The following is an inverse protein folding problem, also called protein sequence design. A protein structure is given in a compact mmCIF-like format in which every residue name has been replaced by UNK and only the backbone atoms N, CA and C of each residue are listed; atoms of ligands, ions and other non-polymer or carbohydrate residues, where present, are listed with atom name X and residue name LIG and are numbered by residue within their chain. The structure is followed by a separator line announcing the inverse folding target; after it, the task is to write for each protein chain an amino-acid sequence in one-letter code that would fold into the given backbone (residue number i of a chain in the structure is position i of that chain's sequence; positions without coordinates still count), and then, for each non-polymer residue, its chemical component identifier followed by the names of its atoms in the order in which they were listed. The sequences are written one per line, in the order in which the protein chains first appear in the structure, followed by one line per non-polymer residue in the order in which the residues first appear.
data_IF_510459960949
#
_entry.id   IF_510459960949
#
_cell.length_a   1.000
_cell.length_b   1.000
_cell.length_c   1.000
_cell.angle_alpha   90.00
_cell.angle_beta   90.00
_cell.angle_gamma   90.00
#
_symmetry.space_group_name_H-M   'P 1'
#
loop_
_entity.id
_entity.type
_entity.pdbx_description
1 polymer ?
#
# COMPACT_ATOMS: atom_id res chain seq x y z
N UNK A 1 18.39 -0.19 9.33
CA UNK A 1 18.19 -0.21 8.10
C UNK A 1 18.39 -1.38 7.17
N UNK A 2 17.14 -1.92 6.65
CA UNK A 2 17.36 -3.16 5.85
C UNK A 2 17.81 -3.05 4.43
N UNK A 3 19.00 -4.50 4.37
CA UNK A 3 19.65 -4.74 3.65
C UNK A 3 19.20 -4.93 2.01
N UNK A 4 19.93 -4.27 1.23
CA UNK A 4 19.14 -4.19 -0.24
C UNK A 4 18.63 -5.87 -1.01
N UNK A 5 19.56 -6.88 0.47
CA UNK A 5 19.30 -8.05 -0.40
C UNK A 5 17.81 -8.52 0.17
N UNK A 6 17.68 -8.41 1.80
CA UNK A 6 16.63 -8.77 2.43
C UNK A 6 14.93 -7.43 1.89
N UNK A 7 15.03 -6.74 0.80
CA UNK A 7 14.07 -6.28 0.26
C UNK A 7 13.92 -6.76 -0.55
N UNK A 8 14.84 -7.43 -1.61
CA UNK A 8 14.17 -8.18 -3.07
C UNK A 8 13.34 -8.99 -2.21
N UNK A 9 13.97 -9.91 -1.14
CA UNK A 9 13.47 -11.21 -0.95
C UNK A 9 11.68 -10.73 -0.15
N UNK A 10 11.88 -9.54 0.53
CA UNK A 10 10.68 -8.98 1.39
C UNK A 10 9.57 -8.31 0.06
N UNK A 11 10.02 -8.08 -0.95
CA UNK A 11 9.07 -7.61 -1.72
C UNK A 11 9.19 -8.87 -2.84
N UNK A 12 9.50 -10.37 -2.92
CA UNK A 12 9.33 -11.02 -4.02
C UNK A 12 8.23 -11.96 -2.99
N UNK A 13 8.10 -12.20 -1.48
CA UNK A 13 7.58 -12.52 -0.44
C UNK A 13 6.23 -11.56 -0.60
N UNK A 14 5.67 -10.43 -0.81
CA UNK A 14 4.94 -9.48 -0.25
C UNK A 14 3.67 -9.69 -1.99
N UNK A 15 4.31 -10.39 -2.92
CA UNK A 15 3.81 -10.15 -4.41
C UNK A 15 3.24 -12.14 -4.39
N UNK A 16 3.96 -12.56 -3.25
CA UNK A 16 3.45 -14.24 -3.57
C UNK A 16 4.29 -15.07 -4.62
N UNK A 17 5.56 -14.32 -5.18
CA UNK A 17 6.24 -15.42 -5.90
C UNK A 17 7.40 -15.93 -5.29
N UNK A 18 7.80 -17.06 -5.85
CA UNK A 18 8.91 -17.97 -5.75
C UNK A 18 9.98 -17.66 -6.45
N UNK A 19 11.25 -17.80 -5.91
CA UNK A 19 12.30 -18.05 -6.64
C UNK A 19 13.01 -18.80 -8.21
N UNK A 20 11.71 -19.61 -8.29
CA UNK A 20 11.83 -19.71 -9.61
C UNK A 20 10.81 -18.78 -10.51
N UNK A 21 10.01 -18.52 -10.11
CA UNK A 21 9.36 -17.53 -11.23
C UNK A 21 9.38 -16.26 -11.35
N UNK A 22 10.46 -15.68 -10.84
CA UNK A 22 11.38 -14.68 -11.03
C UNK A 22 12.30 -14.99 -11.57
N UNK A 23 13.11 -15.64 -11.62
CA UNK A 23 14.32 -16.35 -12.43
C UNK A 23 13.77 -16.42 -13.49
N UNK A 24 12.14 -17.12 -13.73
CA UNK A 24 11.62 -17.08 -15.39
C UNK A 24 12.09 -15.59 -16.07
N UNK A 25 10.79 -14.80 -14.84
CA UNK A 25 10.75 -13.41 -15.56
C UNK A 25 12.13 -12.77 -15.81
N UNK A 26 12.89 -12.88 -15.29
CA UNK A 26 14.46 -12.11 -15.31
C UNK A 26 15.36 -12.73 -15.66
N UNK A 27 14.89 -13.97 -16.85
CA UNK A 27 16.10 -14.85 -17.48
C UNK A 27 17.21 -15.06 -17.05
N UNK A 28 17.14 -15.19 -15.79
CA UNK A 28 18.33 -15.97 -15.13
C UNK A 28 17.71 -17.47 -14.08
N UNK A 29 19.18 -18.20 -13.42
CA UNK A 29 18.40 -19.15 -12.80
C UNK A 29 17.67 -18.63 -11.34
N UNK A 30 17.47 -19.56 -10.61
CA UNK A 30 16.59 -19.57 -9.73
C UNK A 30 17.79 -19.63 -8.65
N UNK A 31 19.23 -20.05 -8.48
CA UNK A 31 20.28 -19.61 -7.80
C UNK A 31 20.81 -18.26 -7.59
N UNK A 32 20.71 -17.45 -8.61
CA UNK A 32 21.04 -16.30 -8.96
C UNK A 32 20.12 -15.73 -8.07
N UNK A 33 18.60 -15.85 -8.01
CA UNK A 33 17.78 -15.15 -7.20
C UNK A 33 17.99 -15.17 -6.00
N UNK A 34 18.23 -16.51 -5.67
CA UNK A 34 18.84 -17.00 -3.45
C UNK A 34 19.82 -16.14 -3.55
N UNK A 35 21.16 -16.22 -4.66
CA UNK A 35 22.19 -15.20 -4.19
C UNK A 35 22.34 -14.14 -3.80
N UNK A 36 21.33 -13.09 -4.61
CA UNK A 36 20.83 -11.61 -4.41
C UNK A 36 19.83 -11.56 -2.88
N UNK A 37 19.30 -12.25 -2.88
CA UNK A 37 17.97 -12.84 -1.37
C UNK A 37 19.18 -12.61 0.12
N UNK A 38 20.56 -13.75 -0.46
CA UNK A 38 21.23 -14.07 0.57
C UNK A 38 22.18 -12.92 0.81
N UNK A 39 22.65 -12.09 -0.19
CA UNK A 39 23.71 -11.06 -0.39
C UNK A 39 24.78 -11.84 -0.54
N UNK A 40 25.17 -13.34 -1.13
CA UNK A 40 26.20 -13.38 -1.51
C UNK A 40 26.84 -13.13 -3.24
N UNK A 41 25.37 -12.79 -3.94
CA UNK A 41 26.27 -12.19 -5.05
C UNK A 41 25.06 -11.07 -5.07
N UNK A 42 25.29 -9.74 -6.24
CA UNK A 42 24.84 -8.94 -6.12
C UNK A 42 24.09 -8.71 -7.91
N UNK A 43 22.88 -8.19 -8.05
CA UNK A 43 22.07 -8.10 -9.30
C UNK A 43 23.35 -6.57 -10.20
N UNK A 44 23.08 -6.97 -11.61
CA UNK A 44 23.60 -5.46 -12.03
C UNK A 44 22.87 -4.93 -12.23
N UNK A 45 22.97 -3.45 -12.79
CA UNK A 45 22.37 -2.60 -12.60
C UNK A 45 20.90 -2.75 -13.61
N UNK A 46 21.10 -3.34 -14.72
CA UNK A 46 20.14 -3.07 -15.79
C UNK A 46 19.15 -4.55 -14.92
N UNK A 47 19.32 -5.53 -14.01
CA UNK A 47 18.54 -6.55 -13.15
C UNK A 47 17.94 -5.78 -12.23
N UNK A 48 18.49 -5.08 -11.30
CA UNK A 48 18.25 -4.34 -10.49
C UNK A 48 16.59 -2.97 -11.40
N UNK A 49 16.66 -2.81 -12.61
CA UNK A 49 15.60 -1.69 -13.41
C UNK A 49 14.91 -2.99 -13.44
N UNK A 50 15.16 -4.57 -13.92
CA UNK A 50 14.07 -5.13 -14.45
C UNK A 50 13.24 -5.84 -12.92
N UNK A 51 14.15 -6.14 -11.81
CA UNK A 51 13.42 -6.50 -10.57
C UNK A 51 12.43 -5.06 -10.29
N UNK A 52 13.05 -4.09 -10.43
CA UNK A 52 11.88 -2.52 -10.11
C UNK A 52 10.44 -2.79 -10.53
N UNK A 53 10.83 -3.47 -11.64
CA UNK A 53 9.38 -3.47 -13.05
C UNK A 53 8.52 -4.88 -12.35
N UNK A 54 9.11 -5.66 -12.40
CA UNK A 54 8.55 -7.04 -11.84
C UNK A 54 7.82 -6.95 -10.59
N UNK A 55 8.48 -6.14 -9.44
CA UNK A 55 7.94 -5.79 -8.46
C UNK A 55 6.24 -4.04 -8.13
N UNK A 56 6.82 -3.84 -9.41
CA UNK A 56 5.89 -2.55 -9.73
C UNK A 56 6.29 -1.53 -8.54
N UNK A 57 7.80 -1.05 -8.19
CA UNK A 57 8.40 -0.18 -7.81
C UNK A 57 9.56 0.36 -8.11
N UNK A 58 9.27 1.75 -8.15
CA UNK A 58 10.80 2.42 -7.93
C UNK A 58 12.24 1.92 -7.77
N UNK A 59 13.34 2.27 -8.84
CA UNK A 59 14.56 1.75 -8.49
C UNK A 59 14.95 1.98 -6.60
N UNK A 60 14.55 3.46 -5.98
CA UNK A 60 14.82 4.16 -5.44
C UNK A 60 14.64 3.52 -4.20
N UNK A 61 13.19 2.89 -4.54
CA UNK A 61 12.49 2.19 -3.44
C UNK A 61 12.89 0.88 -3.17
N UNK A 62 13.57 0.04 -4.48
CA UNK A 62 13.76 -1.02 -4.38
C UNK A 62 15.12 -1.27 -3.59
N UNK A 63 16.33 -0.23 -3.66
CA UNK A 63 17.47 0.14 -3.45
C UNK A 63 17.35 0.35 -1.80
N UNK A 64 16.48 0.52 -1.37
CA UNK A 64 15.91 1.40 -0.36
C UNK A 64 16.64 2.96 0.25
N UNK A 65 16.62 3.68 -0.86
CA UNK A 65 16.96 5.31 -1.01
C UNK A 65 15.12 5.85 -1.28
N UNK A 66 14.48 5.12 -0.54
CA UNK A 66 12.75 5.80 -0.37
C UNK A 66 13.02 6.93 0.09
N UNK A 67 13.02 8.23 -0.89
CA UNK A 67 12.49 9.61 -0.95
C UNK A 67 11.32 9.11 -0.80
N UNK A 68 10.93 8.80 0.78
CA UNK A 68 9.63 9.74 1.52
C UNK A 68 9.02 9.45 0.66
N UNK A 69 7.77 8.85 0.04
CA UNK A 69 7.13 9.35 -1.16
C UNK A 69 5.80 9.28 0.64
N UNK A 70 6.17 9.47 1.41
CA UNK A 70 5.41 10.73 2.30
C UNK A 70 5.63 12.44 1.74
N UNK A 71 4.90 12.50 0.24
CA UNK A 71 4.47 13.57 0.26
C UNK A 71 2.50 13.55 0.28
N UNK A 72 2.55 13.71 1.53
CA UNK A 72 1.04 14.31 1.45
C UNK A 72 -0.36 13.96 1.68
N UNK A 73 -0.17 12.41 2.29
CA UNK A 73 -1.54 12.34 2.86
C UNK A 73 -1.65 12.36 4.50
N UNK A 74 -0.69 12.13 5.04
CA UNK A 74 -0.44 11.85 6.57
C UNK A 74 -0.26 13.10 7.34
N UNK A 75 -0.56 14.39 6.75
CA UNK A 75 -1.11 15.41 8.38
C UNK A 75 -2.09 15.42 8.32
N UNK A 76 -3.00 15.43 7.50
CA UNK A 76 -4.49 15.55 7.59
C UNK A 76 -5.04 14.81 7.85
N UNK A 77 -4.53 13.07 7.57
CA UNK A 77 -5.25 11.92 7.94
C UNK A 77 -5.10 11.60 8.98
N UNK A 78 -4.05 11.82 10.09
CA UNK A 78 -3.40 11.50 11.39
C UNK A 78 -4.05 12.99 12.23
N UNK A 79 -3.74 13.81 11.46
CA UNK A 79 -4.78 14.49 12.80
C UNK A 79 -6.22 14.42 12.85
N UNK A 80 -7.15 13.43 12.02
CA UNK A 80 -8.13 12.75 12.19
C UNK A 80 -7.93 11.32 12.88
N UNK A 81 -7.01 11.44 13.27
CA UNK A 81 -6.81 10.25 13.79
C UNK A 81 -8.16 10.39 15.90
N UNK A 82 -8.79 9.34 15.78
CA UNK A 82 -9.48 8.74 16.62
C UNK A 82 -10.43 10.22 16.57
N UNK A 83 -10.99 10.87 15.73
CA UNK A 83 -11.83 11.75 15.27
C UNK A 83 -12.98 10.90 14.68
N UNK A 84 -14.58 11.59 14.73
CA UNK A 84 -15.57 11.04 14.15
C UNK A 84 -15.88 12.07 13.16
N UNK A 85 -15.94 11.52 12.23
CA UNK A 85 -15.78 11.84 10.46
C UNK A 85 -17.39 11.49 9.66
N UNK A 86 -17.69 11.80 8.68
CA UNK A 86 -18.32 11.40 7.13
C UNK A 86 -17.30 11.29 6.16
N UNK A 87 -17.45 10.24 6.15
CA UNK A 87 -16.22 9.79 4.62
C UNK A 87 -17.19 9.59 3.64
N UNK A 88 -16.42 10.33 2.52
CA UNK A 88 -16.83 10.33 0.96
C UNK A 88 -16.44 9.33 -0.01
N UNK A 89 -16.99 8.07 -0.47
CA UNK A 89 -16.23 7.05 -1.17
C UNK A 89 -16.69 7.48 -2.31
N UNK A 90 -16.14 7.10 -3.16
CA UNK A 90 -16.00 6.65 -4.88
C UNK A 90 -16.89 5.97 -5.24
N UNK A 91 -18.39 5.71 -5.77
CA UNK A 91 -18.85 4.96 -6.12
C UNK A 91 -18.06 3.73 -6.59
N UNK A 92 -18.40 2.12 -6.49
CA UNK A 92 -18.04 1.20 -6.57
C UNK A 92 -18.53 0.67 -8.33
N UNK A 93 -19.00 1.60 -8.76
CA UNK A 93 -19.43 1.40 -9.78
C UNK A 93 -18.75 1.84 -11.49
N UNK A 94 -18.62 1.18 -12.59
CA UNK A 94 -17.36 1.12 -13.73
C UNK A 94 -18.50 2.22 -14.63
N UNK A 95 -19.55 3.18 -14.21
CA UNK A 95 -20.56 3.30 -14.85
C UNK A 95 -20.74 4.83 -14.74
N UNK A 96 -20.29 6.01 -15.59
CA UNK A 96 -20.88 7.38 -15.42
C UNK A 96 -21.99 7.92 -15.39
N UNK A 97 -22.88 7.59 -14.72
CA UNK A 97 -23.83 8.05 -14.70
C UNK A 97 -24.70 7.66 -13.40
N UNK A 98 -23.85 7.36 -12.04
CA UNK A 98 -25.13 7.07 -10.72
C UNK A 98 -24.43 8.14 -9.73
N UNK A 99 -25.15 9.09 -10.01
CA UNK A 99 -25.01 10.06 -8.85
C UNK A 99 -25.43 9.84 -7.69
N UNK A 100 -24.79 9.21 -7.10
CA UNK A 100 -24.91 8.67 -5.39
C UNK A 100 -23.47 8.43 -4.90
N UNK A 101 -23.27 9.82 -4.15
CA UNK A 101 -21.58 9.29 -3.51
C UNK A 101 -22.21 8.22 -2.24
N UNK A 102 -21.44 7.47 -2.15
CA UNK A 102 -21.76 6.10 -0.90
C UNK A 102 -20.78 6.98 0.20
N UNK A 103 -21.47 7.54 1.15
CA UNK A 103 -20.94 7.84 2.40
C UNK A 103 -21.43 7.30 3.58
N UNK A 104 -20.21 7.72 4.36
CA UNK A 104 -19.99 6.61 5.58
C UNK A 104 -20.24 7.63 7.20
N UNK A 105 -21.07 7.79 7.48
CA UNK A 105 -21.10 8.84 8.30
C UNK A 105 -21.11 8.37 9.96
N UNK A 106 -20.58 8.86 10.99
CA UNK A 106 -20.53 8.50 12.15
C UNK A 106 -19.39 7.35 12.54
N UNK A 107 -18.45 7.79 11.53
CA UNK A 107 -17.53 6.37 11.67
C UNK A 107 -16.14 6.98 12.30
N UNK A 108 -15.32 6.83 13.62
CA UNK A 108 -14.22 6.66 13.86
C UNK A 108 -12.67 6.26 13.35
N UNK A 109 -12.38 6.83 12.95
CA UNK A 109 -10.73 6.51 12.27
C UNK A 109 -10.02 5.90 13.45
N UNK A 110 -9.86 5.05 13.55
CA UNK A 110 -9.06 4.30 14.41
C UNK A 110 -7.29 3.98 13.89
N UNK A 111 -7.52 3.60 13.17
CA UNK A 111 -5.45 3.51 12.56
C UNK A 111 -5.65 4.29 10.62
N UNK A 112 -4.65 4.67 10.76
CA UNK A 112 -4.29 5.52 9.67
C UNK A 112 -2.76 4.82 9.11
N UNK A 113 -2.70 4.25 8.06
CA UNK A 113 -2.08 3.78 6.84
C UNK A 113 -1.52 4.15 5.67
N UNK A 114 -0.46 4.39 5.28
CA UNK A 114 -0.27 4.90 4.07
C UNK A 114 -0.84 4.68 2.73
N UNK A 115 -1.67 3.52 2.79
CA UNK A 115 -2.70 3.11 1.47
C UNK A 115 -4.02 3.01 2.12
N UNK A 116 -4.37 3.15 3.60
CA UNK A 116 -5.50 2.69 4.10
C UNK A 116 -5.92 3.70 5.43
N UNK A 117 -7.30 2.95 5.61
CA UNK A 117 -7.55 4.13 7.13
C UNK A 117 -8.13 2.72 7.86
N UNK A 118 -8.27 2.86 8.63
CA UNK A 118 -9.31 1.58 9.54
C UNK A 118 -10.48 2.69 10.22
N UNK A 119 -11.71 2.18 10.18
CA UNK A 119 -12.61 2.88 11.25
C UNK A 119 -13.55 2.00 11.27
N UNK A 120 -14.31 2.37 12.59
CA UNK A 120 -14.99 1.67 13.82
C UNK A 120 -16.40 2.94 13.47
N UNK A 121 -17.50 1.71 13.49
CA UNK A 121 -19.19 2.53 13.68
C UNK A 121 -19.35 1.75 14.25
N UNK A 122 -21.33 2.02 14.76
CA UNK A 122 -21.86 1.33 15.49
C UNK A 122 -23.32 1.41 14.71
N UNK A 123 -23.32 -0.19 14.48
CA UNK A 123 -24.59 -0.69 13.51
C UNK A 123 -25.30 -1.27 14.49
N UNK A 124 -26.56 -1.11 14.62
CA UNK A 124 -27.60 -1.96 15.94
C UNK A 124 -26.91 -2.66 17.00
N UNK A 125 -26.45 -1.83 18.13
CA UNK A 125 -25.73 -1.55 19.27
C UNK A 125 -24.33 -2.93 19.02
N UNK A 126 -23.53 -2.96 17.55
CA UNK A 126 -22.31 -3.87 17.62
C UNK A 126 -21.11 -2.65 16.93
N UNK A 127 -20.42 -2.66 17.73
CA UNK A 127 -19.48 -2.01 16.82
C UNK A 127 -18.26 -2.65 15.59
N UNK A 128 -18.44 -2.37 14.66
CA UNK A 128 -17.85 -2.93 13.49
C UNK A 128 -16.65 -2.09 12.79
N UNK A 129 -15.88 -2.52 12.37
CA UNK A 129 -14.26 -2.49 12.28
C UNK A 129 -14.58 -2.54 10.57
N UNK A 130 -14.16 -1.40 9.81
CA UNK A 130 -14.11 -1.64 8.21
C UNK A 130 -12.71 -0.96 7.34
N UNK A 131 -11.79 -1.59 6.86
CA UNK A 131 -10.85 -1.10 6.16
C UNK A 131 -11.37 -0.07 4.81
N UNK A 132 -10.59 1.14 4.71
CA UNK A 132 -11.19 1.61 3.67
C UNK A 132 -9.87 1.92 2.96
N UNK A 133 -9.23 1.87 1.62
CA UNK A 133 -8.45 2.53 0.79
C UNK A 133 -8.12 3.98 0.82
N UNK A 134 -7.22 4.73 0.93
CA UNK A 134 -6.97 6.15 0.20
C UNK A 134 -7.58 6.41 -0.91
N UNK A 135 -7.35 5.71 -1.88
CA UNK A 135 -7.51 5.71 -3.59
C UNK A 135 -9.00 6.39 -3.29
N UNK A 136 -10.00 5.51 -2.88
CA UNK A 136 -11.42 4.97 -3.05
C UNK A 136 -11.78 6.33 -2.09
N UNK A 137 -11.12 6.88 -1.28
CA UNK A 137 -12.06 8.68 -0.58
C UNK A 137 -11.68 9.49 -1.52
N UNK A 138 -12.86 10.12 -1.89
CA UNK A 138 -13.22 11.57 -2.14
C UNK A 138 -12.94 12.61 -1.15
N UNK A 139 -13.28 12.32 0.05
CA UNK A 139 -13.02 13.85 0.79
C UNK A 139 -13.28 13.10 2.44
N UNK A 140 -13.50 13.86 3.23
CA UNK A 140 -14.08 13.88 4.67
C UNK A 140 -14.89 14.71 5.27
N UNK A 141 -15.46 15.31 5.82
CA UNK A 141 -16.15 16.13 6.96
C UNK A 141 -16.25 15.52 8.09
N UNK A 142 -15.46 16.68 8.96
CA UNK A 142 -15.27 16.22 10.69
C UNK A 142 -16.58 17.03 10.97
N UNK A 143 -17.39 16.19 11.83
CA UNK A 143 -18.32 16.07 12.61
C UNK A 143 -17.78 16.71 14.34
N UNK A 144 -18.52 18.37 14.08
CA UNK A 144 -17.89 19.19 15.39
C UNK A 144 -19.52 19.32 15.92
N UNK A 145 -19.06 18.11 17.47
CA UNK A 145 -19.92 18.23 18.16
C UNK A 145 -20.13 19.78 19.00
#
# INVERSE_FOLDING_TARGET
MTKFNERIYALRKANNFTQEEIAQELKVSRQTISNWETGTAQPTIDKVIELANVFDVSMDELIGRSKNKTKKASGILLSLLNQVVTLYLTPVTDVLLSIGRTEIKNCKIIEVNPTSIRIRMEDKNQQVENLIFIKDILGFEKEVN
#
